data_IF_357752287346
#
_entry.id   IF_357752287346
#
_cell.length_a   1.000
_cell.length_b   1.000
_cell.length_c   1.000
_cell.angle_alpha   90.00
_cell.angle_beta   90.00
_cell.angle_gamma   90.00
#
_symmetry.space_group_name_H-M   'P 1'
#
loop_
_entity.id
_entity.type
_entity.pdbx_description
1 polymer ?
#
# COMPACT_ATOMS: atom_id res chain seq x y z
N UNK A 1 -10.49 -2.79 40.34
CA UNK A 1 -9.41 -3.38 39.71
C UNK A 1 -7.91 -2.38 39.90
N UNK A 2 -7.10 -3.28 40.58
CA UNK A 2 -5.62 -2.13 40.06
C UNK A 2 -5.19 -1.77 39.00
N UNK A 3 -4.00 -0.79 38.74
CA UNK A 3 -3.53 -0.88 37.53
C UNK A 3 -2.57 -1.56 37.42
N UNK A 4 -2.26 -2.27 36.30
CA UNK A 4 -1.37 -3.08 35.88
C UNK A 4 -0.82 -2.92 34.39
N UNK A 5 0.12 -3.60 34.11
CA UNK A 5 0.83 -3.71 33.31
C UNK A 5 0.24 -5.06 32.29
N UNK A 6 -0.03 -4.82 31.05
CA UNK A 6 -0.47 -6.00 30.20
C UNK A 6 0.31 -6.88 29.69
N UNK A 7 -0.30 -8.46 29.47
CA UNK A 7 1.06 -9.34 29.33
C UNK A 7 1.31 -9.03 27.92
N UNK A 8 2.21 -9.23 27.30
CA UNK A 8 2.86 -8.81 26.12
C UNK A 8 1.81 -9.02 24.52
N UNK A 9 1.70 -10.58 24.91
CA UNK A 9 0.75 -11.10 23.37
C UNK A 9 -0.99 -10.03 23.97
N UNK A 10 -1.59 -9.80 25.01
CA UNK A 10 -2.58 -8.86 25.11
C UNK A 10 -2.41 -7.59 24.56
N UNK A 11 -1.04 -7.19 25.13
CA UNK A 11 -1.09 -5.59 24.66
C UNK A 11 -0.89 -5.23 22.72
N UNK A 12 0.01 -6.38 22.44
CA UNK A 12 -0.27 -6.58 20.75
C UNK A 12 -1.12 -7.00 20.24
N UNK A 13 -2.10 -7.64 20.91
CA UNK A 13 -3.67 -8.10 19.90
C UNK A 13 -4.12 -6.91 20.23
N UNK A 14 -4.29 -6.19 21.32
CA UNK A 14 -4.72 -4.98 21.28
C UNK A 14 -4.13 -4.27 19.97
N UNK A 15 -3.01 -3.86 19.92
CA UNK A 15 -2.47 -3.26 18.64
C UNK A 15 -2.75 -3.08 17.33
N UNK A 16 -2.79 -4.84 17.08
CA UNK A 16 -2.87 -5.54 15.79
C UNK A 16 -4.69 -5.15 15.35
N UNK A 17 -5.33 -4.62 16.54
CA UNK A 17 -7.02 -4.72 16.20
C UNK A 17 -6.82 -2.85 15.49
N UNK A 18 -5.53 -2.40 15.73
CA UNK A 18 -6.11 -1.11 15.08
C UNK A 18 -4.79 -1.09 13.38
N UNK A 19 -4.57 -2.02 13.06
CA UNK A 19 -3.23 -2.03 12.64
C UNK A 19 -4.33 -3.55 11.32
N UNK A 20 -4.37 -4.66 12.03
CA UNK A 20 -5.01 -5.90 11.20
C UNK A 20 -6.20 -5.99 11.56
N UNK A 21 -7.46 -5.21 10.42
CA UNK A 21 -8.33 -5.11 10.61
C UNK A 21 -8.72 -7.09 9.40
N UNK A 22 -8.28 -7.25 8.50
CA UNK A 22 -8.44 -8.48 7.83
C UNK A 22 -7.36 -8.97 7.08
N UNK A 23 -7.52 -9.74 6.17
CA UNK A 23 -6.20 -10.33 5.70
C UNK A 23 -5.70 -9.50 4.46
N UNK A 24 -6.79 -8.67 3.60
CA UNK A 24 -6.12 -7.47 3.06
C UNK A 24 -5.19 -6.05 3.84
N UNK A 25 -5.03 -6.17 5.03
CA UNK A 25 -4.26 -5.23 5.80
C UNK A 25 -3.34 -6.08 6.24
N UNK A 26 -2.75 -7.18 6.57
CA UNK A 26 -1.49 -7.88 6.20
C UNK A 26 -0.85 -7.88 5.48
N UNK A 27 -1.87 -8.41 4.12
CA UNK A 27 -1.29 -8.13 3.01
C UNK A 27 -0.30 -6.82 2.41
N UNK A 28 -0.79 -5.69 3.19
CA UNK A 28 -0.57 -4.32 2.66
C UNK A 28 1.00 -4.17 3.28
N UNK A 29 0.83 -4.63 4.56
CA UNK A 29 2.05 -4.02 5.70
C UNK A 29 3.16 -4.70 5.31
N UNK A 30 2.64 -6.23 4.80
CA UNK A 30 4.21 -7.06 4.32
C UNK A 30 4.21 -6.83 3.15
N UNK A 31 3.58 -6.35 2.18
CA UNK A 31 4.08 -5.90 0.62
C UNK A 31 5.01 -4.65 0.52
N UNK A 32 4.59 -3.75 1.50
CA UNK A 32 4.76 -2.16 2.00
C UNK A 32 6.29 -2.55 2.46
N UNK A 33 6.30 -3.46 3.74
CA UNK A 33 8.05 -4.43 3.53
C UNK A 33 9.16 -4.49 3.14
N UNK A 34 8.21 -4.68 1.73
CA UNK A 34 9.13 -5.69 0.44
C UNK A 34 9.38 -4.42 0.10
N UNK A 35 8.82 -3.68 -0.78
CA UNK A 35 8.88 -2.40 -1.04
C UNK A 35 10.04 -1.60 -0.30
N UNK A 36 9.74 -1.32 0.72
CA UNK A 36 10.90 -0.88 1.71
C UNK A 36 12.32 -1.47 1.71
N UNK A 37 12.34 -2.95 1.88
CA UNK A 37 13.42 -3.49 1.43
C UNK A 37 13.92 -3.59 -0.35
N UNK A 38 13.73 -2.81 -0.86
CA UNK A 38 14.18 -2.43 -2.17
C UNK A 38 13.49 -3.37 -3.33
N UNK A 39 12.74 -4.49 -3.12
CA UNK A 39 12.56 -5.51 -3.60
C UNK A 39 11.98 -4.97 -5.06
N UNK A 40 12.58 -5.61 -6.00
CA UNK A 40 12.16 -5.61 -7.61
C UNK A 40 11.15 -6.44 -7.89
N UNK A 41 11.16 -7.98 -7.66
CA UNK A 41 9.81 -8.97 -7.87
C UNK A 41 9.09 -9.52 -6.36
N UNK A 42 7.98 -9.15 -6.04
CA UNK A 42 7.14 -9.71 -4.70
C UNK A 42 6.22 -10.62 -5.64
N UNK A 43 6.37 -11.99 -4.58
CA UNK A 43 5.30 -13.23 -5.11
C UNK A 43 4.63 -13.22 -3.66
N UNK A 44 2.99 -13.33 -3.82
CA UNK A 44 2.06 -13.05 -3.06
C UNK A 44 1.10 -14.30 -3.76
N UNK A 45 1.17 -15.67 -2.30
CA UNK A 45 0.16 -16.64 -2.56
C UNK A 45 -0.91 -16.55 -1.00
N UNK A 46 -2.09 -16.78 -1.81
CA UNK A 46 -3.15 -16.33 -0.70
C UNK A 46 -3.96 -17.76 -1.04
N UNK A 47 -4.43 -18.34 0.18
CA UNK A 47 -5.29 -19.36 0.14
C UNK A 47 -6.41 -19.44 1.65
N UNK A 48 -8.01 -19.23 0.94
CA UNK A 48 -8.82 -19.67 1.86
C UNK A 48 -9.20 -17.62 1.80
N UNK A 49 -9.08 -17.00 1.07
CA UNK A 49 -9.32 -15.28 0.92
C UNK A 49 -8.05 -14.78 2.16
N UNK A 50 -6.84 -15.75 2.22
CA UNK A 50 -5.64 -15.34 3.36
C UNK A 50 -6.34 -15.94 5.13
N UNK A 51 -7.25 -16.10 5.02
CA UNK A 51 -7.72 -17.29 6.51
C UNK A 51 -6.65 -17.95 6.74
N UNK A 52 -6.48 -19.07 5.77
CA UNK A 52 -5.65 -20.07 5.98
C UNK A 52 -4.06 -19.91 6.05
N UNK A 53 -3.65 -18.88 5.03
CA UNK A 53 -1.81 -18.51 4.60
C UNK A 53 -2.44 -17.55 3.70
N UNK A 54 -1.20 -16.35 4.00
CA UNK A 54 -0.63 -15.46 3.62
C UNK A 54 0.62 -15.56 3.11
N UNK A 55 1.56 -16.27 2.25
CA UNK A 55 2.58 -15.50 2.27
C UNK A 55 3.39 -14.86 0.86
N UNK A 56 4.34 -13.99 1.23
CA UNK A 56 4.86 -13.05 0.91
C UNK A 56 6.23 -13.05 0.55
N UNK A 57 6.83 -13.66 -0.61
CA UNK A 57 8.17 -13.16 -0.76
C UNK A 57 8.89 -12.59 -2.04
N UNK A 58 9.30 -11.97 -1.01
CA UNK A 58 10.48 -10.62 -2.27
C UNK A 58 12.06 -11.11 -2.42
N UNK A 59 12.85 -10.23 -3.44
CA UNK A 59 13.93 -10.27 -3.33
C UNK A 59 14.77 -8.92 -3.09
N UNK A 60 14.27 -8.47 -1.91
CA UNK A 60 14.89 -7.15 -1.06
C UNK A 60 16.16 -7.51 -0.50
N UNK A 61 16.38 -6.78 0.21
CA UNK A 61 17.79 -6.60 1.15
C UNK A 61 18.41 -8.07 2.13
N UNK A 62 16.92 -8.61 2.23
CA UNK A 62 17.16 -9.21 3.57
C UNK A 62 16.95 -8.77 4.48
N UNK A 63 17.32 -9.70 5.79
CA UNK A 63 17.06 -9.39 7.22
C UNK A 63 18.50 -10.09 7.94
N UNK A 64 19.37 -9.43 8.56
CA UNK A 64 20.76 -9.48 9.64
C UNK A 64 20.24 -10.71 10.30
N UNK A 65 20.88 -12.12 10.37
CA UNK A 65 20.25 -13.33 11.44
C UNK A 65 20.24 -12.21 12.75
N UNK A 66 20.91 -11.53 13.66
CA UNK A 66 21.19 -11.36 14.07
C UNK A 66 20.01 -10.17 14.75
N UNK A 67 19.15 -10.08 13.69
CA UNK A 67 18.06 -8.53 13.93
C UNK A 67 16.92 -9.61 13.60
N UNK A 68 16.44 -10.22 12.94
CA UNK A 68 15.47 -11.43 13.24
C UNK A 68 14.51 -11.64 14.23
N UNK A 69 15.06 -11.40 15.45
CA UNK A 69 14.53 -11.38 16.94
C UNK A 69 13.77 -9.69 17.02
N UNK A 70 14.83 -8.85 16.49
CA UNK A 70 14.16 -7.20 16.22
C UNK A 70 13.15 -6.92 15.60
N UNK A 71 13.14 -7.49 14.23
CA UNK A 71 11.80 -7.28 13.26
C UNK A 71 10.67 -8.09 13.74
N UNK A 72 10.75 -8.62 14.74
CA UNK A 72 9.74 -9.68 15.07
C UNK A 72 9.76 -8.71 16.63
N UNK A 73 9.91 -8.07 17.48
CA UNK A 73 10.11 -7.23 18.72
C UNK A 73 8.94 -5.93 18.01
N UNK A 74 8.58 -4.95 19.10
CA UNK A 74 7.28 -4.30 19.07
C UNK A 74 8.60 -2.81 18.88
N UNK A 75 7.75 -1.88 18.96
CA UNK A 75 8.88 -0.79 18.63
C UNK A 75 10.59 -0.88 18.00
N UNK A 76 10.54 -1.32 17.38
CA UNK A 76 11.53 -1.81 16.65
C UNK A 76 11.66 -1.63 15.31
N UNK A 77 12.39 -0.60 14.50
CA UNK A 77 12.80 -0.58 13.51
C UNK A 77 14.15 -0.11 12.88
N UNK A 78 14.20 -0.12 11.61
CA UNK A 78 15.11 -0.33 10.59
C UNK A 78 15.01 1.53 10.04
N UNK A 79 14.10 2.27 9.89
CA UNK A 79 13.38 2.86 9.39
C UNK A 79 13.57 4.28 9.75
N UNK A 80 12.99 4.30 10.81
CA UNK A 80 13.64 5.54 11.62
C UNK A 80 13.93 5.75 12.77
N UNK A 81 15.03 6.51 13.09
CA UNK A 81 15.80 6.81 14.61
C UNK A 81 15.50 8.10 15.14
N UNK A 82 14.66 8.70 14.76
CA UNK A 82 14.96 10.33 15.32
C UNK A 82 13.68 11.08 15.34
N UNK A 83 13.17 11.84 15.84
CA UNK A 83 12.17 12.74 15.60
C UNK A 83 12.14 13.54 14.36
N UNK A 84 13.26 13.87 13.85
CA UNK A 84 13.35 14.17 12.08
C UNK A 84 13.60 13.82 11.52
N UNK A 85 13.40 12.39 11.63
CA UNK A 85 12.87 11.16 10.48
C UNK A 85 11.48 10.88 10.74
N UNK A 86 10.99 11.18 11.96
CA UNK A 86 9.16 11.22 11.66
C UNK A 86 8.46 11.82 10.69
N UNK A 87 9.02 13.68 11.07
CA UNK A 87 8.73 14.59 10.53
C UNK A 87 8.98 14.43 8.94
N UNK A 88 10.20 14.33 8.50
CA UNK A 88 10.49 13.65 6.95
C UNK A 88 10.51 11.95 6.25
N UNK A 89 9.71 11.79 6.98
CA UNK A 89 9.03 10.03 6.33
C UNK A 89 9.25 9.59 4.47
N UNK A 90 10.56 8.58 4.81
CA UNK A 90 10.76 8.63 3.27
C UNK A 90 10.14 7.32 2.81
N UNK A 91 9.76 6.06 3.95
CA UNK A 91 9.70 5.19 3.88
C UNK A 91 8.03 4.90 4.02
N UNK A 92 7.74 3.57 3.50
CA UNK A 92 6.35 3.36 3.91
C UNK A 92 6.11 2.72 5.04
N UNK A 93 6.78 1.82 5.83
CA UNK A 93 6.61 1.49 7.10
C UNK A 93 7.61 2.73 8.27
N UNK A 94 7.27 3.17 9.27
CA UNK A 94 8.13 3.39 9.73
C UNK A 94 7.64 3.37 12.05
N UNK A 95 6.71 2.93 12.28
CA UNK A 95 6.43 2.28 13.22
C UNK A 95 6.84 1.42 14.43
N UNK A 96 7.05 0.43 13.70
CA UNK A 96 7.78 -0.97 14.07
C UNK A 96 6.82 -1.93 14.79
N UNK A 97 6.10 -1.80 14.43
CA UNK A 97 4.80 -2.58 15.23
C UNK A 97 4.21 -3.63 14.58
N UNK A 98 4.47 -3.70 13.12
CA UNK A 98 3.36 -4.02 12.36
C UNK A 98 3.77 -5.94 12.62
N UNK A 99 4.82 -6.77 12.13
CA UNK A 99 4.78 -7.51 12.08
C UNK A 99 5.08 -8.03 13.68
N UNK A 100 5.10 -7.84 14.64
CA UNK A 100 4.74 -8.09 15.99
C UNK A 100 3.52 -8.50 16.47
N UNK A 101 2.61 -7.26 15.82
CA UNK A 101 0.83 -7.48 15.81
C UNK A 101 0.62 -8.28 14.89
N UNK A 102 1.43 -8.84 13.67
CA UNK A 102 0.13 -9.60 12.93
C UNK A 102 0.84 -10.92 13.69
N UNK A 103 2.30 -11.12 13.99
CA UNK A 103 2.30 -12.51 14.70
C UNK A 103 2.05 -12.89 16.50
N UNK A 104 1.20 -11.76 16.62
CA UNK A 104 0.50 -11.89 18.24
C UNK A 104 -1.06 -12.71 17.84
N UNK A 105 -1.66 -12.26 16.50
CA UNK A 105 -2.87 -13.08 15.93
C UNK A 105 -2.78 -14.22 15.10
N UNK A 106 -1.68 -14.61 14.68
CA UNK A 106 -1.60 -15.51 13.40
C UNK A 106 -0.25 -16.53 13.91
N UNK A 107 -0.15 -17.49 13.48
CA UNK A 107 1.15 -18.25 13.08
C UNK A 107 2.15 -17.16 12.43
N UNK A 108 2.91 -16.88 12.73
CA UNK A 108 3.96 -15.54 11.78
C UNK A 108 4.96 -16.41 11.62
N UNK A 109 5.82 -16.87 10.38
CA UNK A 109 6.93 -17.81 10.10
C UNK A 109 7.39 -16.16 9.26
N UNK A 110 8.99 -15.95 9.77
CA UNK A 110 9.71 -15.12 8.88
C UNK A 110 11.13 -15.95 8.59
N UNK A 111 11.46 -15.79 7.08
CA UNK A 111 12.66 -16.54 6.95
C UNK A 111 13.43 -15.69 6.23
N UNK A 112 14.86 -15.17 5.43
CA UNK A 112 15.33 -14.32 5.36
C UNK A 112 16.86 -14.96 5.12
N UNK A 113 17.64 -14.26 4.04
CA UNK A 113 18.92 -14.02 4.36
C UNK A 113 19.33 -13.16 3.18
N UNK A 114 20.19 -12.21 4.00
CA UNK A 114 20.88 -11.33 2.99
C UNK A 114 22.58 -11.63 2.27
N UNK A 115 22.56 -10.95 1.31
CA UNK A 115 23.98 -10.84 0.23
C UNK A 115 24.97 -11.68 0.92
N UNK A 116 24.89 -10.73 2.19
CA UNK A 116 26.41 -10.99 2.70
C UNK A 116 26.18 -12.10 3.66
N UNK A 117 25.53 -13.23 3.74
CA UNK A 117 25.75 -14.02 4.33
C UNK A 117 25.01 -16.02 3.55
N UNK A 118 26.01 -16.73 4.12
CA UNK A 118 25.57 -17.96 3.05
C UNK A 118 24.90 -18.76 3.71
N UNK A 119 24.54 -18.84 4.95
CA UNK A 119 23.24 -19.16 5.42
C UNK A 119 22.07 -18.48 5.67
N UNK A 120 20.23 -19.26 5.14
CA UNK A 120 19.87 -18.04 5.67
C UNK A 120 18.92 -18.60 7.05
N UNK A 121 18.04 -17.79 7.73
CA UNK A 121 17.58 -17.99 8.61
C UNK A 121 15.94 -17.85 9.18
N UNK A 122 15.36 -19.00 10.03
CA UNK A 122 13.98 -18.64 10.26
C UNK A 122 13.89 -18.22 11.53
N UNK A 123 12.70 -17.34 11.66
CA UNK A 123 12.28 -16.78 13.13
C UNK A 123 10.91 -17.06 13.02
N UNK A 124 10.12 -17.19 14.13
CA UNK A 124 8.74 -17.26 14.92
C UNK A 124 8.33 -16.65 16.18
N UNK A 125 7.92 -16.14 16.63
CA UNK A 125 7.39 -15.73 18.27
C UNK A 125 6.73 -16.77 18.59
N UNK A 126 6.63 -17.15 20.01
CA UNK A 126 5.79 -17.94 20.08
C UNK A 126 5.21 -17.72 21.68
N UNK A 127 4.14 -18.59 22.68
CA UNK A 127 4.26 -17.98 23.81
C UNK A 127 3.47 -16.45 23.79
N UNK A 128 2.68 -16.37 26.23
CA UNK A 128 2.62 -15.62 26.30
C UNK A 128 3.21 -13.86 26.12
N UNK A 129 4.83 -14.52 26.24
CA UNK A 129 5.77 -13.19 26.42
C UNK A 129 6.15 -13.23 24.82
N UNK A 130 6.35 -13.85 24.00
CA UNK A 130 5.99 -13.65 22.42
C UNK A 130 7.63 -14.12 22.58
N UNK A 131 8.27 -14.83 22.78
CA UNK A 131 9.95 -15.22 22.75
C UNK A 131 9.97 -15.83 21.19
N UNK A 132 11.26 -15.62 20.47
CA UNK A 132 11.82 -15.57 19.09
C UNK A 132 12.22 -16.78 19.47
N UNK A 133 11.86 -17.83 18.31
CA UNK A 133 13.07 -18.66 18.25
C UNK A 133 13.37 -18.59 16.70
N UNK A 134 14.79 -18.92 16.44
CA UNK A 134 15.59 -18.37 16.04
C UNK A 134 16.53 -19.96 15.40
N UNK A 135 16.53 -20.20 13.90
CA UNK A 135 16.90 -21.67 13.71
C UNK A 135 16.94 -21.56 11.81
N UNK A 136 17.98 -22.62 11.74
CA UNK A 136 18.84 -22.39 10.39
C UNK A 136 17.96 -23.06 9.18
N UNK A 137 17.74 -22.26 7.99
CA UNK A 137 16.36 -22.39 6.58
C UNK A 137 17.35 -21.79 5.84
N UNK A 138 16.68 -22.87 4.67
CA UNK A 138 17.35 -22.47 3.22
C UNK A 138 15.78 -21.47 2.41
N UNK A 139 17.10 -20.66 2.27
CA UNK A 139 16.43 -19.48 1.33
C UNK A 139 17.48 -18.24 0.88
N UNK A 140 16.68 -18.02 -0.79
CA UNK A 140 17.57 -17.05 -1.35
C UNK A 140 18.09 -15.91 -0.64
N UNK A 141 18.66 -14.67 -1.60
CA UNK A 141 18.50 -13.57 -0.85
C UNK A 141 17.03 -12.89 -1.12
N UNK A 142 16.99 -12.10 0.09
CA UNK A 142 15.05 -11.43 -0.21
C UNK A 142 14.45 -12.13 1.53
N UNK A 143 13.44 -12.18 1.41
CA UNK A 143 12.74 -12.43 2.45
C UNK A 143 11.23 -13.13 2.07
N UNK A 144 11.00 -14.51 2.86
CA UNK A 144 9.38 -14.74 2.96
C UNK A 144 8.64 -15.06 3.94
N UNK A 145 7.85 -14.08 4.26
CA UNK A 145 6.96 -14.17 5.04
C UNK A 145 5.72 -14.77 4.98
N UNK A 146 5.56 -15.89 5.79
CA UNK A 146 4.35 -16.67 5.84
C UNK A 146 3.48 -16.37 7.10
N UNK A 147 2.14 -16.16 7.25
CA UNK A 147 1.39 -15.91 8.14
C UNK A 147 0.06 -17.22 7.77
N UNK A 148 0.12 -17.69 8.50
CA UNK A 148 -0.84 -18.73 9.02
C UNK A 148 -1.94 -18.96 9.97
N UNK A 149 -3.46 -19.37 9.75
CA UNK A 149 -4.19 -19.21 10.55
C UNK A 149 -4.70 -17.76 11.55
N UNK A 150 -4.77 -17.20 10.37
CA UNK A 150 -5.22 -15.41 10.68
C UNK A 150 -6.54 -15.52 11.85
N UNK A 151 -6.26 -14.22 13.05
CA UNK A 151 -7.03 -14.90 14.13
C UNK A 151 -7.64 -15.98 14.92
N UNK A 152 -6.71 -17.05 14.76
CA UNK A 152 -7.14 -18.36 15.38
C UNK A 152 -7.04 -18.24 16.85
N UNK A 153 -6.23 -17.35 17.39
CA UNK A 153 -6.70 -16.80 19.13
C UNK A 153 -7.17 -15.72 19.32
N UNK A 154 -7.45 -15.17 18.64
CA UNK A 154 -8.90 -14.13 18.44
C UNK A 154 -10.64 -14.17 18.01
N UNK A 155 -11.33 -14.94 18.63
CA UNK A 155 -11.92 -16.06 17.85
C UNK A 155 -13.45 -14.72 17.45
N UNK A 156 -13.20 -13.65 18.40
CA UNK A 156 -14.80 -12.66 17.83
C UNK A 156 -13.89 -11.80 17.00
N UNK A 157 -12.59 -11.64 16.39
CA UNK A 157 -11.96 -10.94 15.07
C UNK A 157 -12.31 -11.89 14.44
N UNK A 158 -12.17 -13.24 14.34
CA UNK A 158 -12.48 -14.43 13.24
C UNK A 158 -14.09 -14.70 12.84
N UNK A 159 -14.70 -14.12 13.45
CA UNK A 159 -16.19 -13.87 13.07
C UNK A 159 -16.74 -12.77 12.51
N UNK A 160 -15.71 -11.63 12.30
CA UNK A 160 -16.08 -10.87 11.57
C UNK A 160 -15.50 -10.52 10.19
N UNK A 161 -14.57 -12.04 10.17
CA UNK A 161 -14.25 -12.02 8.50
C UNK A 161 -15.33 -12.43 7.65
N UNK A 162 -15.34 -11.81 6.74
CA UNK A 162 -16.26 -12.20 5.21
C UNK A 162 -15.80 -13.37 5.03
N UNK A 163 -16.72 -13.32 3.84
CA UNK A 163 -16.66 -14.68 2.63
C UNK A 163 -15.36 -14.63 2.10
N UNK A 164 -14.43 -16.01 1.81
CA UNK A 164 -13.26 -16.24 0.79
C UNK A 164 -12.92 -15.18 -0.11
N UNK A 165 -14.18 -15.56 -1.38
CA UNK A 165 -14.40 -14.34 -2.30
C UNK A 165 -14.41 -13.02 -1.67
N UNK A 166 -14.72 -12.59 -0.97
CA UNK A 166 -15.03 -10.87 -0.69
C UNK A 166 -13.36 -10.56 -0.03
N UNK A 167 -12.81 -11.56 0.81
CA UNK A 167 -11.28 -10.81 1.77
C UNK A 167 -10.47 -11.23 0.40
N UNK A 168 -10.77 -12.15 -0.60
CA UNK A 168 -9.84 -12.09 -1.23
C UNK A 168 -10.09 -10.45 -2.41
N UNK A 169 -10.91 -10.66 -2.62
CA UNK A 169 -11.60 -9.77 -3.86
C UNK A 169 -10.61 -7.99 -2.40
N UNK A 170 -10.54 -7.93 -1.86
CA UNK A 170 -10.06 -6.84 -0.45
C UNK A 170 -8.37 -7.14 -1.01
N UNK A 171 -7.87 -8.01 -0.53
CA UNK A 171 -6.59 -8.43 -1.44
C UNK A 171 -6.53 -7.78 -2.55
N UNK A 172 -7.12 -8.05 -3.40
CA UNK A 172 -6.75 -8.08 -5.03
C UNK A 172 -6.97 -6.43 -4.65
N UNK A 173 -7.68 -5.66 -4.39
CA UNK A 173 -7.88 -4.44 -4.60
C UNK A 173 -6.95 -3.95 -3.80
N UNK A 174 -6.27 -4.01 -2.95
CA UNK A 174 -4.93 -3.85 -2.49
C UNK A 174 -3.82 -3.86 -3.09
N UNK A 175 -3.81 -4.59 -4.21
CA UNK A 175 -2.22 -5.34 -4.84
C UNK A 175 -2.58 -4.78 -5.91
N UNK A 176 -4.15 -4.07 -6.54
CA UNK A 176 -4.25 -3.09 -7.70
C UNK A 176 -3.40 -2.01 -7.55
N UNK A 177 -3.96 -1.09 -5.81
CA UNK A 177 -3.27 0.04 -5.77
C UNK A 177 -1.92 0.01 -5.61
N UNK A 178 -1.02 -0.90 -5.23
CA UNK A 178 0.03 -0.87 -4.90
C UNK A 178 0.61 -0.90 -6.17
N UNK A 179 0.37 -1.84 -7.04
CA UNK A 179 0.92 -2.06 -8.51
C UNK A 179 1.22 -0.70 -9.51
N UNK A 180 0.15 0.00 -9.05
CA UNK A 180 0.01 1.62 -9.55
C UNK A 180 1.04 2.76 -9.07
N UNK A 181 1.30 2.57 -7.42
CA UNK A 181 2.58 2.89 -6.88
C UNK A 181 3.59 2.62 -7.55
N UNK A 182 3.78 1.36 -7.71
CA UNK A 182 5.22 0.99 -8.20
C UNK A 182 5.37 0.24 -9.24
N UNK A 183 5.19 0.94 -10.63
CA UNK A 183 5.31 0.62 -12.09
C UNK A 183 6.49 -0.05 -12.29
N UNK A 184 8.17 0.05 -11.25
CA UNK A 184 8.98 -0.28 -11.36
C UNK A 184 9.52 -1.76 -10.46
N UNK A 185 8.23 -2.48 -10.30
CA UNK A 185 7.96 -3.42 -9.24
C UNK A 185 7.37 -4.84 -9.60
N UNK A 186 7.97 -5.84 -10.21
CA UNK A 186 7.12 -6.88 -10.66
C UNK A 186 6.11 -7.70 -9.31
N UNK A 187 4.63 -7.92 -9.72
CA UNK A 187 3.52 -8.20 -8.69
C UNK A 187 3.44 -9.63 -9.47
N UNK A 188 3.24 -10.57 -8.44
CA UNK A 188 2.54 -12.25 -8.52
C UNK A 188 1.85 -11.64 -7.73
N UNK A 189 0.33 -12.54 -7.86
CA UNK A 189 -1.06 -13.19 -6.54
C UNK A 189 -1.64 -13.86 -7.56
N UNK A 190 -1.61 -15.15 -6.60
CA UNK A 190 -1.85 -16.58 -6.65
C UNK A 190 -2.99 -16.55 -5.63
N UNK A 191 -4.15 -17.46 -6.03
CA UNK A 191 -5.01 -17.78 -5.01
C UNK A 191 -5.78 -19.07 -5.03
N UNK A 192 -4.99 -20.20 -3.93
CA UNK A 192 -5.37 -21.49 -4.12
C UNK A 192 -4.80 -22.39 -4.97
N UNK A 193 -3.49 -21.75 -5.02
CA UNK A 193 -2.55 -22.58 -6.31
C UNK A 193 -2.85 -22.00 -7.41
N UNK A 194 -3.63 -21.11 -7.78
CA UNK A 194 -3.84 -20.54 -9.23
C UNK A 194 -3.16 -18.80 -9.27
N UNK A 195 -2.40 -18.68 -10.30
CA UNK A 195 -2.05 -17.62 -10.90
C UNK A 195 -3.11 -16.48 -11.24
N UNK A 196 -3.42 -15.58 -10.30
CA UNK A 196 -4.58 -14.57 -10.68
C UNK A 196 -4.14 -13.24 -11.48
N UNK A 197 -3.12 -13.04 -10.80
CA UNK A 197 -2.55 -11.42 -11.19
C UNK A 197 -0.91 -11.62 -11.72
N UNK A 198 -0.89 -10.43 -12.77
CA UNK A 198 1.24 -10.64 -13.03
C UNK A 198 1.29 -9.37 -13.37
N UNK A 199 1.58 -8.84 -12.57
CA UNK A 199 2.03 -7.05 -13.17
C UNK A 199 3.71 -7.35 -13.15
N UNK A 200 3.81 -7.15 -14.51
CA UNK A 200 5.66 -7.17 -15.04
C UNK A 200 5.84 -5.74 -14.80
N UNK A 201 6.96 -5.46 -14.23
CA UNK A 201 7.92 -4.15 -13.99
C UNK A 201 7.77 -3.63 -15.27
N UNK A 202 7.71 -2.09 -15.29
CA UNK A 202 8.22 -1.26 -16.30
C UNK A 202 8.96 -0.72 -16.51
N UNK A 203 10.03 -0.90 -17.58
CA UNK A 203 11.81 -0.41 -17.34
C UNK A 203 11.27 1.00 -17.25
N UNK A 204 12.58 1.96 -17.06
CA UNK A 204 12.39 3.13 -16.86
C UNK A 204 11.92 4.33 -17.73
N UNK A 205 12.05 3.74 -19.14
CA UNK A 205 11.62 4.37 -20.45
C UNK A 205 10.34 3.61 -20.74
N UNK A 206 10.18 2.82 -20.01
CA UNK A 206 8.87 1.66 -20.62
C UNK A 206 7.53 2.74 -20.23
N UNK A 207 6.83 2.27 -21.26
CA UNK A 207 5.37 2.77 -21.37
C UNK A 207 4.14 2.41 -20.15
N UNK A 208 4.37 3.35 -19.29
CA UNK A 208 3.32 2.98 -18.34
C UNK A 208 1.85 2.42 -18.43
N UNK A 209 0.89 2.77 -19.17
CA UNK A 209 -0.03 2.64 -20.46
C UNK A 209 -0.65 1.05 -20.35
N UNK A 210 0.38 0.43 -20.46
CA UNK A 210 0.26 -1.15 -20.09
C UNK A 210 0.31 -1.44 -19.53
N UNK A 211 0.65 -1.26 -17.77
CA UNK A 211 0.21 -1.39 -16.82
C UNK A 211 -1.09 -0.67 -16.36
N UNK A 212 -0.92 0.47 -16.70
CA UNK A 212 -2.32 1.27 -16.56
C UNK A 212 -3.81 0.51 -17.05
N UNK A 213 -3.17 0.20 -18.27
CA UNK A 213 -4.90 -0.72 -18.66
C UNK A 213 -4.87 -1.84 -18.58
N UNK A 214 -4.15 -2.53 -17.85
CA UNK A 214 -3.84 -3.92 -17.33
C UNK A 214 -4.67 -4.00 -15.87
N UNK A 215 -4.28 -2.99 -15.11
CA UNK A 215 -5.18 -2.66 -13.99
C UNK A 215 -6.27 -1.89 -14.21
N UNK A 216 -6.62 -1.24 -14.67
CA UNK A 216 -7.80 0.30 -14.91
C UNK A 216 -8.67 -0.67 -15.73
N UNK A 217 -8.21 -1.21 -16.67
CA UNK A 217 -8.93 -1.82 -17.89
C UNK A 217 -8.92 -0.69 -18.89
N UNK A 218 -9.40 -1.36 -20.46
CA UNK A 218 -9.45 -0.80 -21.49
C UNK A 218 -10.08 0.92 -21.64
N UNK A 219 -11.04 0.48 -20.84
CA UNK A 219 -12.15 1.87 -21.07
C UNK A 219 -11.75 3.27 -20.24
N UNK A 220 -10.65 2.76 -19.20
CA UNK A 220 -9.93 3.94 -18.47
C UNK A 220 -8.55 4.59 -19.49
N UNK A 221 -8.02 3.44 -19.94
CA UNK A 221 -7.04 4.14 -20.74
C UNK A 221 -7.66 5.19 -22.11
N UNK A 222 -8.09 4.30 -22.49
CA UNK A 222 -8.95 5.57 -23.83
C UNK A 222 -9.47 6.77 -23.19
N UNK A 223 -10.04 6.86 -22.05
CA UNK A 223 -10.65 8.21 -21.65
C UNK A 223 -9.47 8.78 -20.31
N UNK A 224 -8.40 8.38 -20.54
CA UNK A 224 -7.19 8.80 -19.86
C UNK A 224 -6.37 10.12 -20.47
N UNK A 225 -7.01 11.27 -19.67
CA UNK A 225 -6.31 12.80 -19.86
C UNK A 225 -4.96 12.54 -18.95
N UNK A 226 -3.45 12.39 -19.64
CA UNK A 226 -2.07 12.55 -18.78
C UNK A 226 -2.17 14.10 -18.05
N UNK A 227 -1.34 13.89 -16.45
CA UNK A 227 -1.10 15.21 -15.85
C UNK A 227 0.15 15.38 -15.80
N UNK A 228 0.48 16.41 -16.15
CA UNK A 228 1.54 16.73 -15.47
C UNK A 228 1.91 18.09 -15.32
N UNK A 229 1.65 18.37 -13.75
CA UNK A 229 1.53 20.00 -12.99
C UNK A 229 2.43 19.77 -12.05
N UNK A 230 3.19 21.15 -12.10
CA UNK A 230 3.80 21.43 -11.38
C UNK A 230 4.21 23.03 -10.93
N UNK A 231 4.78 23.24 -9.27
CA UNK A 231 4.96 24.34 -9.12
C UNK A 231 5.60 24.28 -7.85
N UNK A 232 6.97 25.44 -7.86
CA UNK A 232 7.45 24.85 -6.74
C UNK A 232 7.97 23.38 -6.21
N UNK A 233 7.58 23.05 -5.13
CA UNK A 233 7.79 21.53 -4.71
C UNK A 233 6.95 20.82 -4.78
N UNK A 234 5.59 21.08 -5.36
CA UNK A 234 4.27 20.42 -5.45
C UNK A 234 4.58 19.76 -6.88
N UNK A 235 4.33 18.68 -7.26
CA UNK A 235 4.45 17.98 -8.51
C UNK A 235 2.56 17.22 -8.34
N UNK A 236 1.97 17.21 -9.50
CA UNK A 236 0.96 16.46 -9.88
C UNK A 236 1.06 15.75 -10.77
N UNK A 237 1.31 14.67 -10.96
CA UNK A 237 1.15 13.47 -12.30
C UNK A 237 0.03 12.52 -12.11
N UNK A 238 0.08 11.74 -13.26
CA UNK A 238 -0.89 10.98 -13.31
C UNK A 238 -2.20 10.80 -14.37
N UNK A 239 -2.99 10.29 -14.47
CA UNK A 239 -4.40 10.41 -15.41
C UNK A 239 -5.72 10.81 -14.74
N UNK A 240 -6.68 11.38 -15.58
CA UNK A 240 -7.81 12.04 -14.68
C UNK A 240 -9.09 11.60 -16.47
N UNK A 241 -9.84 10.09 -16.11
CA UNK A 241 -10.80 10.07 -17.48
C UNK A 241 -11.78 11.30 -17.40
N UNK A 242 -11.92 11.84 -18.95
CA UNK A 242 -12.72 12.37 -19.39
C UNK A 242 -13.93 12.46 -18.51
N UNK A 243 -14.44 13.87 -18.31
CA UNK A 243 -15.33 13.46 -17.27
C UNK A 243 -16.74 13.10 -18.34
N UNK A 244 -16.99 13.49 -18.99
CA UNK A 244 -18.20 13.42 -19.92
C UNK A 244 -18.24 12.24 -20.74
N UNK A 245 -17.26 11.09 -20.78
CA UNK A 245 -17.19 9.79 -21.07
C UNK A 245 -17.01 8.81 -20.08
N UNK A 246 -17.18 9.54 -18.80
CA UNK A 246 -17.31 8.66 -17.47
C UNK A 246 -18.13 8.07 -17.20
N UNK A 247 -17.84 6.58 -17.24
CA UNK A 247 -18.96 5.34 -16.56
C UNK A 247 -19.16 5.00 -15.47
N UNK A 248 -20.27 4.50 -14.74
CA UNK A 248 -20.77 4.50 -13.43
C UNK A 248 -19.51 3.51 -12.99
N UNK A 249 -18.99 2.02 -13.82
CA UNK A 249 -17.61 0.87 -14.09
C UNK A 249 -16.26 1.88 -13.40
N UNK A 250 -16.35 3.43 -14.47
CA UNK A 250 -14.88 3.41 -14.19
C UNK A 250 -14.68 4.39 -13.28
N UNK A 251 -15.79 4.90 -11.96
CA UNK A 251 -16.11 5.82 -11.03
C UNK A 251 -15.36 5.06 -9.56
N UNK A 252 -15.55 3.70 -10.10
CA UNK A 252 -14.77 2.81 -8.68
C UNK A 252 -13.21 2.87 -9.11
N UNK A 253 -12.64 3.52 -9.91
CA UNK A 253 -11.25 3.96 -10.09
C UNK A 253 -11.24 5.44 -9.63
N UNK A 254 -10.28 5.61 -8.12
CA UNK A 254 -10.05 6.74 -7.76
C UNK A 254 -8.87 6.52 -6.57
N UNK A 255 -7.77 6.71 -7.22
CA UNK A 255 -6.38 6.22 -7.05
C UNK A 255 -5.53 7.36 -6.66
N UNK A 256 -5.09 8.01 -5.80
CA UNK A 256 -4.42 8.66 -5.39
C UNK A 256 -3.42 8.16 -4.77
N UNK A 257 -2.03 9.02 -4.78
CA UNK A 257 -0.75 8.84 -4.23
C UNK A 257 -0.38 10.29 -3.59
N UNK A 258 -0.11 10.52 -2.26
CA UNK A 258 1.26 11.36 -2.09
C UNK A 258 3.06 10.53 -1.42
N UNK A 259 3.23 10.93 -2.40
CA UNK A 259 4.77 10.61 -2.07
C UNK A 259 4.83 9.20 -2.43
N UNK A 260 4.03 8.32 -3.00
CA UNK A 260 3.86 7.08 -3.37
C UNK A 260 3.63 6.26 -2.39
N UNK A 261 3.08 6.98 -1.08
CA UNK A 261 2.35 6.24 -0.73
C UNK A 261 0.65 6.23 -1.36
N UNK A 262 -0.41 5.30 -0.58
CA UNK A 262 -1.65 5.07 -1.18
C UNK A 262 -2.29 5.90 -0.49
N UNK A 263 -3.06 6.68 -0.46
CA UNK A 263 -4.04 7.37 -0.28
C UNK A 263 -5.94 7.59 -0.20
N UNK A 264 -6.41 8.04 0.69
CA UNK A 264 -7.73 8.20 0.26
C UNK A 264 -7.86 9.30 0.86
N UNK A 265 -7.78 10.34 0.90
CA UNK A 265 -7.90 11.90 0.83
C UNK A 265 -9.15 12.72 1.11
N UNK A 266 -9.60 13.34 1.74
CA UNK A 266 -11.23 13.82 1.27
C UNK A 266 -10.47 15.29 0.98
N UNK A 267 -9.93 16.03 1.14
CA UNK A 267 -9.11 17.45 0.64
C UNK A 267 -9.27 16.82 -0.98
N UNK A 268 -7.71 15.71 -1.33
CA UNK A 268 -7.52 15.74 -2.39
C UNK A 268 -9.05 15.39 -3.50
N UNK A 269 -9.82 14.08 -3.10
CA UNK A 269 -11.02 14.21 -3.71
C UNK A 269 -11.65 15.57 -4.08
N UNK A 270 -11.90 16.25 -2.97
CA UNK A 270 -12.94 17.56 -3.44
C UNK A 270 -12.46 17.95 -4.43
N UNK A 271 -10.80 18.73 -4.12
CA UNK A 271 -10.30 19.25 -5.20
C UNK A 271 -10.92 18.57 -6.91
N UNK A 272 -10.48 17.13 -6.95
CA UNK A 272 -10.68 16.80 -8.28
C UNK A 272 -11.89 17.12 -8.53
N UNK A 273 -13.37 16.21 -7.81
CA UNK A 273 -14.42 16.80 -8.08
C UNK A 273 -15.01 17.93 -8.41
N UNK A 274 -14.38 19.06 -7.65
CA UNK A 274 -14.93 20.18 -7.94
C UNK A 274 -14.17 20.73 -9.60
N UNK A 275 -12.77 20.06 -9.58
CA UNK A 275 -12.45 20.67 -11.01
C UNK A 275 -13.11 19.87 -12.23
N UNK A 276 -13.69 18.52 -11.97
CA UNK A 276 -14.47 17.92 -13.11
C UNK A 276 -16.33 18.86 -13.08
N UNK A 277 -16.57 18.93 -11.93
CA UNK A 277 -17.92 19.71 -11.98
C UNK A 277 -18.17 20.81 -12.52
N UNK A 278 -16.78 21.85 -12.20
CA UNK A 278 -17.08 23.26 -13.21
C UNK A 278 -16.81 23.14 -14.37
N UNK A 279 -16.35 21.92 -15.52
CA UNK A 279 -16.16 21.43 -16.47
C UNK A 279 -17.32 21.36 -17.37
N UNK A 280 -18.11 20.21 -16.13
CA UNK A 280 -19.51 19.44 -16.82
C UNK A 280 -20.70 20.43 -16.77
N UNK A 281 -20.58 20.97 -15.58
CA UNK A 281 -21.66 21.63 -15.40
C UNK A 281 -22.44 21.19 -14.61
N UNK A 282 -21.93 19.89 -14.03
CA UNK A 282 -23.17 18.67 -12.92
C UNK A 282 -22.06 17.99 -12.07
N UNK A 283 -22.48 17.94 -11.13
CA UNK A 283 -21.80 16.90 -10.05
C UNK A 283 -21.98 15.07 -10.49
N UNK A 284 -20.16 15.30 -11.19
CA UNK A 284 -20.67 13.64 -11.09
C UNK A 284 -19.24 12.70 -10.33
N UNK A 285 -19.34 12.05 -9.98
CA UNK A 285 -18.04 11.04 -9.80
C UNK A 285 -16.89 10.61 -10.61
N UNK A 286 -15.59 11.34 -10.44
CA UNK A 286 -14.17 11.38 -11.27
C UNK A 286 -13.63 10.04 -11.36
N UNK A 287 -12.83 9.29 -12.53
CA UNK A 287 -12.16 8.43 -12.64
C UNK A 287 -11.12 8.61 -12.29
N UNK A 288 -10.25 8.48 -11.70
CA UNK A 288 -8.28 8.91 -11.89
C UNK A 288 -7.54 7.86 -10.99
N UNK A 289 -5.90 8.43 -11.46
CA UNK A 289 -4.91 7.69 -11.12
C UNK A 289 -4.01 8.74 -10.61
N UNK A 290 -3.98 9.44 -9.64
CA UNK A 290 -3.01 10.93 -9.54
C UNK A 290 -1.64 10.65 -8.45
N UNK A 291 -0.89 11.22 -8.90
CA UNK A 291 0.14 11.13 -7.65
C UNK A 291 1.14 12.51 -7.68
N UNK A 292 0.80 12.77 -6.29
CA UNK A 292 1.17 14.04 -5.63
C UNK A 292 2.57 14.08 -5.26
N UNK A 293 3.92 14.95 -5.77
CA UNK A 293 4.73 14.47 -4.84
C UNK A 293 5.19 16.02 -3.97
N UNK A 294 5.11 15.97 -2.95
CA UNK A 294 5.43 17.18 -1.70
C UNK A 294 6.71 16.96 -0.97
N UNK A 295 7.37 18.33 -0.56
CA UNK A 295 8.27 17.97 0.74
C UNK A 295 7.59 17.69 1.83
N UNK A 296 7.88 15.97 2.35
CA UNK A 296 8.04 15.64 3.31
C UNK A 296 7.54 16.45 4.50
N UNK A 297 7.99 17.73 4.66
CA UNK A 297 7.93 18.39 6.28
C UNK A 297 6.52 18.86 5.91
N UNK A 298 5.72 19.24 4.95
CA UNK A 298 5.19 19.68 4.51
C UNK A 298 3.40 18.73 4.47
N UNK A 299 3.55 17.89 4.97
CA UNK A 299 2.40 16.32 5.10
C UNK A 299 3.09 15.55 6.70
N UNK A 300 1.94 15.46 7.14
CA UNK A 300 1.89 14.97 8.39
C UNK A 300 1.60 13.30 8.01
N UNK A 301 1.83 12.36 7.56
CA UNK A 301 1.43 10.97 7.09
C UNK A 301 1.13 10.24 8.67
N UNK A 302 1.70 10.96 9.88
CA UNK A 302 1.54 10.03 11.19
C UNK A 302 0.28 10.13 11.82
N UNK A 303 -0.85 10.40 11.03
CA UNK A 303 -2.12 10.64 11.34
C UNK A 303 -3.05 9.24 11.96
N UNK A 304 -3.07 8.50 11.47
CA UNK A 304 -3.88 7.22 11.22
C UNK A 304 -2.85 6.24 11.21
N UNK A 305 -3.25 4.80 12.52
CA UNK A 305 -2.72 3.85 12.24
C UNK A 305 -2.34 3.37 11.28
N UNK A 306 -3.41 2.53 10.14
CA UNK A 306 -3.05 2.32 8.91
C UNK A 306 -2.28 3.45 7.76
N UNK A 307 -2.02 4.88 8.43
CA UNK A 307 -1.83 5.42 7.20
C UNK A 307 -2.56 5.48 6.37
N UNK A 308 -4.21 6.12 6.21
CA UNK A 308 -4.91 6.37 5.20
C UNK A 308 -5.31 7.73 5.04
N UNK A 309 -5.07 8.34 6.22
CA UNK A 309 -5.13 9.96 5.54
C UNK A 309 -3.96 10.67 6.23
N UNK A 310 -3.91 11.77 5.73
CA UNK A 310 -2.68 12.68 5.63
C UNK A 310 -3.24 14.10 6.29
N UNK A 311 -2.38 14.62 6.72
CA UNK A 311 -2.71 16.61 7.16
C UNK A 311 -1.88 17.11 6.56
N UNK A 312 -1.95 18.23 5.33
CA UNK A 312 -1.10 19.19 4.69
C UNK A 312 -1.11 20.36 5.81
N UNK A 313 0.13 21.01 5.64
CA UNK A 313 0.78 22.10 6.46
C UNK A 313 -0.26 22.98 6.18
N UNK A 314 -0.33 23.03 4.64
CA UNK A 314 -0.35 24.56 3.15
C UNK A 314 -1.94 23.52 2.76
N UNK A 315 -3.38 23.22 3.55
CA UNK A 315 -4.03 22.28 2.92
C UNK A 315 -4.84 23.38 1.60
N UNK A 316 -5.09 24.39 2.11
CA UNK A 316 -5.64 25.77 1.12
C UNK A 316 -4.54 25.42 -0.22
N UNK A 317 -3.11 25.66 -0.29
CA UNK A 317 -2.53 25.70 -1.28
C UNK A 317 -2.63 24.49 -2.03
N UNK A 318 -2.55 23.43 -1.56
CA UNK A 318 -2.39 22.02 -1.96
C UNK A 318 -3.93 21.67 -2.50
N UNK A 319 -4.97 22.08 -1.69
CA UNK A 319 -6.24 21.73 -2.94
C UNK A 319 -6.20 22.97 -4.09
N UNK A 320 -6.06 24.47 -4.16
CA UNK A 320 -6.02 24.85 -5.01
C UNK A 320 -5.19 24.54 -6.33
N UNK A 321 -3.78 23.86 -6.21
CA UNK A 321 -2.70 23.42 -6.63
C UNK A 321 -3.35 22.25 -7.20
N UNK A 322 -4.33 21.08 -6.78
CA UNK A 322 -4.67 19.99 -7.39
C UNK A 322 -5.68 20.18 -8.04
N UNK A 323 -6.78 21.18 -8.13
CA UNK A 323 -7.79 21.58 -8.75
C UNK A 323 -7.50 22.54 -10.01
N UNK A 324 -6.70 23.37 -10.26
CA UNK A 324 -5.94 24.18 -10.99
C UNK A 324 -5.29 23.27 -11.90
N UNK A 325 -3.96 22.51 -11.54
CA UNK A 325 -3.77 20.85 -12.36
C UNK A 325 -4.84 19.71 -13.10
N UNK A 326 -5.99 19.46 -12.63
CA UNK A 326 -7.01 19.19 -13.32
C UNK A 326 -7.80 19.73 -14.06
N UNK A 327 -8.27 20.73 -13.62
CA UNK A 327 -8.94 22.09 -14.27
C UNK A 327 -8.09 22.32 -15.76
N UNK A 328 -6.78 22.11 -15.62
CA UNK A 328 -6.21 22.53 -16.74
C UNK A 328 -6.06 21.85 -17.83
N UNK A 329 -5.99 20.47 -17.67
CA UNK A 329 -6.06 19.26 -18.77
C UNK A 329 -6.93 19.34 -19.21
N UNK A 330 -8.22 19.61 -18.12
CA UNK A 330 -9.61 19.52 -18.97
C UNK A 330 -9.73 20.59 -20.13
N UNK A 331 -9.53 21.53 -19.70
CA UNK A 331 -9.12 22.63 -20.39
C UNK A 331 -8.60 22.80 -21.87
N UNK A 332 -7.74 21.60 -22.01
CA UNK A 332 -6.83 21.62 -22.87
C UNK A 332 -7.48 20.57 -24.04
N UNK A 333 -8.25 20.25 -23.50
CA UNK A 333 -9.20 18.69 -24.67
C UNK A 333 -10.37 19.69 -25.55
N UNK A 334 -10.96 20.72 -24.61
CA UNK A 334 -12.12 21.56 -25.36
C UNK A 334 -11.56 23.04 -26.54
N UNK A 335 -9.95 22.71 -26.48
CA UNK A 335 -8.98 23.77 -27.67
C UNK A 335 -8.81 22.71 -29.13
N UNK A 336 -8.70 21.55 -28.57
CA UNK A 336 -8.41 20.58 -29.83
C UNK A 336 -9.19 20.46 -30.69
N UNK A 337 -10.77 20.38 -30.48
CA UNK A 337 -12.22 20.69 -31.52
C UNK A 337 -11.94 22.05 -32.57
N UNK A 338 -10.91 22.15 -33.48
CA UNK A 338 -11.12 22.68 -34.44
C UNK A 338 -11.90 21.62 -35.52
N UNK A 339 -12.94 22.79 -35.76
CA UNK A 339 -13.53 22.48 -36.83
C UNK A 339 -13.14 22.11 -38.41
N UNK A 340 -13.77 20.87 -38.66
CA UNK A 340 -13.39 20.45 -40.15
C UNK A 340 -13.88 21.15 -40.90
N UNK A 341 -13.48 22.53 -41.85
CA UNK A 341 -14.34 23.40 -42.97
C UNK A 341 -14.20 22.36 -43.95
#
# INVERSE_FOLDING_TARGET
MPIQVLPPQLANQIAAGEVVERPASVVKELVENSLDAGATRVDIDIERGGAKLIRIRDNGCGIKKEELALALARHATSKIASLDDLEAIISLGFRGEALASISSVSRLTLTSRTAEQAEAWQAYAEGRDMDVTVKPAAHPVGTTLEVLDLFYNTPARRKFMRTEKTEFNHIDEIIRRIALARFDVTLNLSHNGKLVRQYRAVAKDGQKERRLGAICGTPFLEQALAIEWQHGDLTLRGWVADPNHTTTALTEIQYCYVNGRMMRDRLINHAIRQACEDKLGADQQPAFVLYLEIDPHQVDVNVHPAKHEVRFHQSRLVHDFIYQGVLSVLQQQTETTLPLE
#
